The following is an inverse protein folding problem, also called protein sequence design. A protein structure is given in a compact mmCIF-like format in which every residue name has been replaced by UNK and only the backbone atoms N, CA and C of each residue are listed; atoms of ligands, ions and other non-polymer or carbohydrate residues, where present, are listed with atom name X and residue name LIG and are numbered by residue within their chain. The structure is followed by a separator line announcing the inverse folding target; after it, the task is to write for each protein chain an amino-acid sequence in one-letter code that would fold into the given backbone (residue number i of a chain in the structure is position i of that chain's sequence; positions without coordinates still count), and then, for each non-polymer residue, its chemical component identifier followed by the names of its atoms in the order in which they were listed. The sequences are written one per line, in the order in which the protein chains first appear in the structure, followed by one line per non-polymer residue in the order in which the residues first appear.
data_IF_150447990811
#
_entry.id   IF_150447990811
#
_cell.length_a   1.000
_cell.length_b   1.000
_cell.length_c   1.000
_cell.angle_alpha   90.00
_cell.angle_beta   90.00
_cell.angle_gamma   90.00
#
_symmetry.space_group_name_H-M   'P 1'
#
loop_
_entity.id
_entity.type
_entity.pdbx_description
1 polymer ?
#
# COMPACT_ATOMS: atom_id res chain seq x y z
N UNK A 1 19.85 25.50 6.56
CA UNK A 1 19.45 24.15 6.88
C UNK A 1 19.66 23.25 5.84
N UNK A 2 19.76 21.97 5.24
CA UNK A 2 19.88 21.65 3.89
C UNK A 2 19.39 20.55 4.23
N UNK A 3 17.91 19.91 3.31
CA UNK A 3 16.94 18.70 3.27
C UNK A 3 17.43 18.35 1.89
N UNK A 4 17.95 16.95 1.40
CA UNK A 4 18.17 15.72 0.67
C UNK A 4 16.70 15.32 0.42
N UNK A 5 16.41 15.69 -1.04
CA UNK A 5 15.17 15.25 -1.44
C UNK A 5 15.47 14.02 -2.33
N UNK A 6 16.23 12.86 -1.92
CA UNK A 6 17.06 11.92 -2.10
C UNK A 6 16.01 10.86 -3.48
N UNK A 7 14.83 10.66 -2.96
CA UNK A 7 14.07 10.01 -3.82
C UNK A 7 13.12 11.01 -4.62
N UNK A 8 13.60 12.36 -4.48
CA UNK A 8 12.71 13.33 -5.13
C UNK A 8 11.24 13.34 -4.80
N UNK A 9 10.87 14.68 -4.53
CA UNK A 9 9.35 15.65 -3.89
C UNK A 9 8.99 16.19 -4.98
N UNK A 10 7.34 16.30 -4.93
CA UNK A 10 6.94 17.56 -5.91
C UNK A 10 6.98 18.38 -5.53
N UNK A 11 7.29 19.55 -6.65
CA UNK A 11 7.14 20.83 -6.84
C UNK A 11 6.43 21.41 -5.71
N UNK A 12 5.33 21.33 -5.38
CA UNK A 12 4.98 22.08 -3.99
C UNK A 12 5.39 21.78 -2.92
N UNK A 13 6.14 20.47 -2.23
CA UNK A 13 6.64 19.91 -1.57
C UNK A 13 7.90 20.97 -1.66
N UNK A 14 9.16 21.17 -2.80
CA UNK A 14 9.98 22.20 -2.86
C UNK A 14 9.69 23.41 -2.16
N UNK A 15 8.76 23.95 -2.83
CA UNK A 15 8.30 25.64 -3.16
C UNK A 15 7.73 25.61 -1.28
N UNK A 16 7.12 24.86 -0.05
CA UNK A 16 7.15 24.51 0.88
C UNK A 16 8.07 24.53 1.68
N UNK A 17 8.82 23.97 1.68
CA UNK A 17 10.37 23.82 2.30
C UNK A 17 11.14 25.08 1.93
N UNK A 18 11.29 25.29 0.75
CA UNK A 18 11.85 26.91 0.60
C UNK A 18 11.57 27.85 1.46
N UNK A 19 10.32 28.08 1.24
CA UNK A 19 9.20 28.94 1.66
C UNK A 19 9.25 29.03 3.02
N UNK A 20 9.83 27.97 4.35
CA UNK A 20 10.09 27.54 5.49
C UNK A 20 11.41 28.03 5.99
N UNK A 21 11.89 28.43 5.10
CA UNK A 21 13.80 28.82 4.60
C UNK A 21 14.82 27.41 4.87
N UNK A 22 14.42 26.59 4.45
CA UNK A 22 15.28 25.02 3.57
C UNK A 22 15.62 25.71 2.53
N UNK A 23 16.98 25.15 2.46
CA UNK A 23 17.72 24.62 1.13
C UNK A 23 17.40 23.02 0.48
N UNK A 24 16.55 22.95 -0.33
CA UNK A 24 15.96 21.64 -0.93
C UNK A 24 16.92 21.50 -1.97
N UNK A 25 18.07 20.34 -1.47
CA UNK A 25 19.17 19.62 -2.39
C UNK A 25 18.04 17.82 -3.46
N UNK A 26 17.74 18.41 -4.76
CA UNK A 26 16.95 17.39 -5.80
C UNK A 26 18.04 16.24 -6.26
N UNK A 27 19.14 16.59 -5.91
CA UNK A 27 20.40 15.84 -6.85
C UNK A 27 20.39 14.20 -6.01
N UNK A 28 19.94 13.23 -7.49
CA UNK A 28 19.91 11.93 -6.74
C UNK A 28 21.56 10.94 -5.99
N UNK A 29 21.63 10.94 -5.21
CA UNK A 29 22.92 10.16 -4.65
C UNK A 29 22.94 9.26 -4.42
N UNK A 30 23.77 8.08 -4.69
CA UNK A 30 23.88 6.78 -4.69
C UNK A 30 23.99 6.33 -3.59
N UNK A 31 23.24 5.01 -3.11
CA UNK A 31 23.40 4.52 -1.79
C UNK A 31 24.89 4.52 -0.76
N UNK A 32 25.73 4.07 -1.69
CA UNK A 32 27.30 3.72 -1.41
C UNK A 32 27.88 5.47 -0.91
N UNK A 33 27.43 6.22 -1.65
CA UNK A 33 27.78 7.99 -1.60
C UNK A 33 27.33 8.76 -0.76
N UNK A 34 26.26 8.06 -0.13
CA UNK A 34 25.08 8.66 1.14
C UNK A 34 25.56 9.85 1.83
N UNK A 35 26.40 9.05 3.01
CA UNK A 35 27.04 9.30 4.28
C UNK A 35 28.11 10.54 3.79
N UNK A 36 28.97 10.12 3.12
CA UNK A 36 29.78 11.52 2.07
C UNK A 36 29.63 12.54 1.76
N UNK A 37 28.14 12.37 0.92
CA UNK A 37 27.44 13.79 0.79
C UNK A 37 26.54 14.31 1.59
N UNK A 38 26.31 13.75 2.56
CA UNK A 38 25.37 14.30 3.81
C UNK A 38 26.49 14.85 4.55
N UNK A 39 27.30 14.16 4.88
CA UNK A 39 28.54 14.94 5.78
C UNK A 39 28.78 15.60 4.94
N UNK A 40 29.46 16.04 3.81
CA UNK A 40 30.14 17.30 3.15
C UNK A 40 28.98 18.14 2.77
N UNK A 41 27.66 18.18 2.70
CA UNK A 41 27.02 19.21 2.31
C UNK A 41 26.42 19.68 3.86
N UNK A 42 26.56 18.93 4.99
CA UNK A 42 25.81 19.18 6.05
C UNK A 42 24.04 19.39 6.14
N UNK A 43 23.84 18.29 5.59
CA UNK A 43 22.40 17.84 5.82
C UNK A 43 21.84 17.74 6.82
N UNK A 44 20.50 18.22 7.00
CA UNK A 44 20.30 18.33 8.44
C UNK A 44 18.48 17.48 8.20
N UNK A 45 18.23 16.63 7.20
CA UNK A 45 17.23 16.24 6.98
C UNK A 45 17.15 15.72 5.67
N UNK A 46 16.43 13.78 5.42
CA UNK A 46 16.94 13.30 4.34
C UNK A 46 15.43 12.97 4.01
N UNK A 47 15.50 13.08 2.99
CA UNK A 47 13.67 12.32 2.29
C UNK A 47 14.06 11.47 1.28
N UNK A 48 12.98 10.44 1.93
CA UNK A 48 13.30 9.30 0.67
C UNK A 48 11.77 8.45 0.54
N UNK A 49 11.92 7.88 -0.64
CA UNK A 49 10.84 7.25 -0.91
C UNK A 49 11.36 5.17 -0.27
N UNK A 50 11.29 4.65 -1.88
CA UNK A 50 11.64 3.14 -1.50
C UNK A 50 13.34 2.41 -2.42
N UNK A 51 13.48 3.41 -3.04
CA UNK A 51 15.11 3.69 -3.55
C UNK A 51 15.83 3.34 -2.45
N UNK A 52 16.26 4.71 -1.27
CA UNK A 52 16.87 4.77 -0.69
C UNK A 52 16.87 4.43 1.19
N UNK A 53 18.11 3.94 1.51
CA UNK A 53 17.77 3.29 2.59
C UNK A 53 18.67 3.95 4.07
N UNK A 54 17.88 3.81 4.70
CA UNK A 54 18.63 4.66 6.01
C UNK A 54 18.83 4.11 7.20
N UNK A 55 19.86 2.87 7.16
CA UNK A 55 20.13 2.11 8.54
C UNK A 55 20.95 2.33 9.40
N UNK A 56 21.35 2.10 10.49
CA UNK A 56 21.98 2.17 11.16
C UNK A 56 23.15 2.94 10.97
N UNK A 57 24.40 2.71 10.25
CA UNK A 57 25.48 3.17 9.44
C UNK A 57 24.98 4.66 8.99
N UNK A 58 24.15 4.65 8.42
CA UNK A 58 23.90 6.23 7.96
C UNK A 58 22.84 6.97 9.06
N UNK A 59 22.52 6.66 10.09
CA UNK A 59 22.57 7.07 11.42
C UNK A 59 23.58 7.68 12.20
N UNK A 60 24.67 6.67 12.75
CA UNK A 60 25.55 7.00 12.97
C UNK A 60 26.85 7.79 12.32
N UNK A 61 26.39 7.69 11.18
CA UNK A 61 27.87 8.20 10.31
C UNK A 61 27.50 9.86 10.03
N UNK A 62 26.44 10.33 10.35
CA UNK A 62 26.07 11.33 10.05
C UNK A 62 25.09 12.20 10.92
N UNK A 63 26.01 13.00 11.58
CA UNK A 63 25.79 13.70 13.23
C UNK A 63 25.24 15.08 12.65
N UNK A 64 25.28 15.43 11.76
CA UNK A 64 24.19 16.80 10.94
C UNK A 64 22.69 16.15 10.90
N UNK A 65 22.59 14.59 10.86
CA UNK A 65 21.03 14.57 10.63
C UNK A 65 20.05 14.80 11.54
N UNK A 66 19.08 15.26 11.58
CA UNK A 66 18.25 15.32 12.62
C UNK A 66 16.70 14.84 11.93
N UNK A 67 16.22 14.85 11.37
CA UNK A 67 15.33 14.36 10.58
C UNK A 67 15.06 13.07 9.11
N UNK A 68 14.25 12.11 9.19
CA UNK A 68 14.07 11.16 7.99
C UNK A 68 12.59 11.51 7.66
N UNK A 69 12.18 11.88 6.74
CA UNK A 69 11.00 11.75 5.95
C UNK A 69 11.12 10.77 4.87
N UNK A 70 9.81 9.55 4.95
CA UNK A 70 9.44 8.90 4.11
C UNK A 70 8.12 9.24 3.34
N UNK A 71 8.35 9.60 2.28
CA UNK A 71 7.22 9.52 1.46
C UNK A 71 6.41 8.31 0.92
N UNK A 72 5.73 8.08 1.65
CA UNK A 72 4.66 7.01 1.74
C UNK A 72 3.90 6.39 3.04
N UNK A 73 3.79 5.15 2.99
CA UNK A 73 3.27 4.65 4.25
C UNK A 73 4.12 3.64 5.17
N UNK A 74 5.01 2.28 4.34
CA UNK A 74 5.69 2.05 5.09
C UNK A 74 7.19 2.20 5.09
N UNK A 75 7.83 2.33 6.16
CA UNK A 75 9.21 2.72 6.69
C UNK A 75 10.42 1.26 6.68
N UNK A 76 9.67 0.35 5.61
CA UNK A 76 10.75 -0.86 5.90
C UNK A 76 12.23 -0.46 4.96
N UNK A 77 12.45 0.99 4.65
CA UNK A 77 13.28 1.01 4.24
C UNK A 77 14.60 1.70 5.23
N UNK A 78 14.06 1.87 6.47
CA UNK A 78 14.57 3.15 7.69
C UNK A 78 14.88 1.97 8.72
N UNK A 79 15.50 1.97 9.51
CA UNK A 79 15.84 1.54 11.03
C UNK A 79 14.74 2.61 11.58
N UNK A 80 13.79 2.63 11.76
CA UNK A 80 12.96 3.74 12.70
C UNK A 80 12.83 3.51 14.43
N UNK A 81 12.75 2.54 14.84
CA UNK A 81 13.35 2.76 15.92
C UNK A 81 14.77 2.32 16.15
N UNK A 82 15.57 2.59 16.05
CA UNK A 82 17.24 3.13 16.20
C UNK A 82 17.09 4.80 15.94
N UNK A 83 16.88 5.35 14.52
CA UNK A 83 17.07 6.42 14.61
C UNK A 83 16.33 7.26 15.59
N UNK A 84 15.32 6.65 16.12
CA UNK A 84 14.58 7.65 17.01
C UNK A 84 15.31 7.64 18.59
N UNK A 85 15.95 6.63 18.93
CA UNK A 85 16.57 6.29 19.86
C UNK A 85 17.89 6.83 19.94
N UNK A 86 18.61 7.62 18.75
CA UNK A 86 19.01 8.33 18.50
C UNK A 86 18.56 9.78 18.32
N UNK A 87 17.35 10.01 18.78
CA UNK A 87 17.19 11.45 18.88
C UNK A 87 16.96 12.10 18.11
N UNK A 88 16.94 11.22 16.12
CA UNK A 88 16.23 11.81 14.85
C UNK A 88 14.47 11.95 15.09
N UNK A 89 14.03 12.81 14.13
CA UNK A 89 12.93 12.40 14.17
C UNK A 89 12.78 11.28 12.59
N UNK A 90 11.27 11.18 12.54
CA UNK A 90 11.60 10.12 11.84
C UNK A 90 9.32 10.07 11.36
N UNK A 91 9.29 10.51 10.35
CA UNK A 91 7.64 11.25 10.10
C UNK A 91 7.58 10.10 8.22
N UNK A 92 6.53 10.16 7.95
CA UNK A 92 6.07 9.29 6.63
C UNK A 92 4.50 10.14 6.66
N UNK A 93 4.15 9.78 5.37
CA UNK A 93 2.90 10.50 4.38
C UNK A 93 1.86 9.14 4.75
N UNK A 94 0.94 8.81 5.86
CA UNK A 94 0.36 7.73 6.02
C UNK A 94 -1.13 7.91 5.37
N UNK A 95 -1.50 8.65 5.18
CA UNK A 95 -2.54 9.12 3.95
C UNK A 95 -2.35 9.63 2.66
N UNK A 96 -1.24 9.91 2.17
CA UNK A 96 -1.31 10.21 1.03
C UNK A 96 -1.58 9.19 -0.49
N UNK A 97 -1.12 7.96 -0.27
CA UNK A 97 -1.66 6.93 -0.87
C UNK A 97 -2.79 5.72 -1.08
N UNK A 98 -3.68 6.32 -0.09
CA UNK A 98 -4.68 5.51 0.61
C UNK A 98 -5.38 4.92 -0.61
N UNK A 99 -6.50 6.27 -1.32
CA UNK A 99 -6.86 6.04 -2.25
C UNK A 99 -6.23 5.69 -3.52
N UNK A 100 -5.40 5.89 -4.08
CA UNK A 100 -4.09 5.78 -5.10
C UNK A 100 -4.20 3.81 -4.65
N UNK A 101 -3.63 2.84 -4.01
CA UNK A 101 -3.98 1.70 -3.52
C UNK A 101 -4.99 1.14 -3.76
N UNK A 102 -6.02 1.42 -3.34
CA UNK A 102 -7.51 1.43 -3.26
C UNK A 102 -7.90 1.17 -4.47
N UNK A 103 -7.92 2.39 -5.48
CA UNK A 103 -8.25 2.29 -7.00
C UNK A 103 -7.40 0.88 -7.87
N UNK A 104 -5.92 0.97 -6.97
CA UNK A 104 -5.11 0.23 -8.36
C UNK A 104 -5.78 -1.66 -7.78
N UNK A 105 -5.91 -1.75 -6.60
CA UNK A 105 -6.86 -3.29 -6.08
C UNK A 105 -7.99 -3.64 -6.86
N UNK A 106 -8.99 -2.27 -6.96
CA UNK A 106 -10.08 -2.27 -7.50
C UNK A 106 -9.74 -3.11 -9.19
N UNK A 107 -8.87 -2.12 -9.98
CA UNK A 107 -8.31 -2.68 -11.12
C UNK A 107 -7.75 -3.55 -11.13
N UNK A 108 -7.08 -4.43 -10.44
CA UNK A 108 -6.74 -5.56 -10.38
C UNK A 108 -7.71 -6.86 -10.05
N UNK A 109 -9.14 -6.03 -9.19
CA UNK A 109 -10.10 -7.41 -8.87
C UNK A 109 -11.07 -7.10 -10.71
N UNK A 110 -10.95 -6.20 -11.36
CA UNK A 110 -11.27 -6.39 -12.54
C UNK A 110 -10.92 -6.84 -13.81
N UNK A 111 -9.32 -6.93 -13.28
CA UNK A 111 -8.53 -7.34 -14.83
C UNK A 111 -8.39 -9.14 -14.38
N UNK A 112 -8.72 -9.25 -13.18
CA UNK A 112 -8.41 -10.77 -13.00
C UNK A 112 -9.72 -11.44 -12.57
N UNK A 113 -10.67 -10.86 -12.97
CA UNK A 113 -11.94 -11.48 -12.96
C UNK A 113 -12.70 -10.94 -14.75
N UNK A 114 -12.15 -10.23 -15.45
CA UNK A 114 -12.58 -10.39 -16.69
C UNK A 114 -11.75 -10.40 -17.94
N UNK A 115 -10.62 -11.24 -17.32
CA UNK A 115 -9.47 -11.87 -18.17
C UNK A 115 -8.52 -9.83 -19.00
N UNK A 116 -8.91 -9.21 -18.07
CA UNK A 116 -8.36 -7.92 -19.18
C UNK A 116 -6.59 -7.79 -19.25
N UNK A 117 -5.96 -8.19 -18.92
CA UNK A 117 -4.56 -8.23 -19.22
C UNK A 117 -4.37 -9.51 -20.18
N UNK A 118 -5.12 -10.96 -20.25
CA UNK A 118 -5.01 -11.77 -21.43
C UNK A 118 -5.86 -11.11 -22.60
N UNK A 119 -7.00 -10.34 -22.43
CA UNK A 119 -7.68 -9.83 -23.62
C UNK A 119 -6.59 -8.70 -24.11
N UNK A 120 -5.88 -7.86 -23.74
CA UNK A 120 -4.40 -7.23 -24.26
C UNK A 120 -3.78 -7.70 -25.00
N UNK A 121 -3.26 -8.83 -24.42
CA UNK A 121 -2.32 -9.09 -24.98
C UNK A 121 -2.45 -10.08 -26.16
N UNK A 122 -3.48 -10.93 -26.14
CA UNK A 122 -4.00 -11.64 -27.40
C UNK A 122 -4.95 -10.64 -28.32
N UNK A 123 -5.25 -9.50 -28.28
CA UNK A 123 -5.91 -8.52 -29.24
C UNK A 123 -5.41 -9.06 -30.80
N UNK A 124 -3.96 -8.60 -30.71
CA UNK A 124 -3.03 -8.61 -31.91
C UNK A 124 -3.44 -9.95 -32.86
N UNK A 125 -4.07 -11.31 -32.14
CA UNK A 125 -4.05 -12.36 -32.66
C UNK A 125 -4.95 -12.77 -34.12
N UNK A 126 -5.80 -11.96 -33.86
CA UNK A 126 -7.15 -12.15 -34.44
C UNK A 126 -8.24 -12.67 -34.58
N UNK A 127 -7.63 -13.67 -33.37
CA UNK A 127 -8.76 -15.05 -33.12
C UNK A 127 -9.77 -14.53 -31.73
N UNK A 128 -10.22 -13.81 -32.84
CA UNK A 128 -11.86 -12.98 -31.61
C UNK A 128 -12.81 -14.21 -31.35
N UNK A 129 -13.32 -15.08 -32.12
CA UNK A 129 -14.35 -16.26 -31.41
C UNK A 129 -13.92 -16.86 -30.42
N UNK A 130 -12.63 -17.66 -30.98
CA UNK A 130 -11.79 -18.44 -29.79
C UNK A 130 -11.85 -17.41 -28.13
N UNK A 131 -11.21 -16.20 -28.55
CA UNK A 131 -10.91 -15.02 -26.85
C UNK A 131 -12.61 -15.16 -26.58
N UNK A 132 -13.56 -14.32 -27.69
CA UNK A 132 -14.97 -14.80 -26.98
C UNK A 132 -15.40 -15.42 -25.80
N UNK A 133 -15.20 -16.80 -26.44
CA UNK A 133 -15.24 -18.26 -25.75
C UNK A 133 -14.95 -18.70 -25.02
N UNK A 134 -13.15 -17.79 -25.04
CA UNK A 134 -12.19 -17.85 -23.38
C UNK A 134 -12.92 -17.27 -22.75
N UNK A 135 -12.77 -15.99 -22.82
CA UNK A 135 -13.55 -15.26 -21.84
C UNK A 135 -14.98 -14.61 -21.27
N UNK A 136 -15.98 -15.65 -21.87
CA UNK A 136 -17.15 -16.13 -21.32
C UNK A 136 -17.25 -16.21 -19.98
N UNK A 137 -16.02 -17.34 -19.50
CA UNK A 137 -15.86 -18.06 -18.29
C UNK A 137 -15.71 -16.46 -17.18
N UNK A 138 -15.26 -14.89 -17.61
CA UNK A 138 -15.49 -13.97 -16.30
C UNK A 138 -16.55 -13.97 -15.48
N UNK A 139 -16.00 -13.02 -14.37
CA UNK A 139 -17.09 -13.28 -13.62
C UNK A 139 -17.22 -11.39 -13.05
N UNK A 140 -18.72 -11.51 -12.82
CA UNK A 140 -18.99 -9.97 -12.24
C UNK A 140 -18.13 -9.72 -10.80
N UNK A 141 -18.03 -8.45 -10.26
CA UNK A 141 -17.69 -8.48 -8.87
C UNK A 141 -19.19 -8.08 -7.95
N UNK A 142 -20.21 -7.89 -8.43
CA UNK A 142 -21.58 -7.84 -8.37
C UNK A 142 -22.44 -8.62 -7.34
N UNK A 143 -22.43 -8.32 -6.16
CA UNK A 143 -22.62 -9.38 -5.13
C UNK A 143 -21.70 -10.48 -4.83
N UNK A 144 -20.67 -10.37 -5.08
CA UNK A 144 -19.42 -11.49 -4.33
C UNK A 144 -19.02 -10.75 -3.32
N UNK A 145 -18.67 -11.08 -2.25
CA UNK A 145 -18.23 -10.63 -1.10
C UNK A 145 -16.79 -10.94 -1.07
N UNK A 146 -16.07 -9.79 -0.97
CA UNK A 146 -14.21 -9.43 -0.57
C UNK A 146 -14.33 -9.50 0.71
N UNK A 147 -13.26 -10.14 1.13
CA UNK A 147 -12.26 -10.22 2.76
C UNK A 147 -11.47 -9.09 2.35
N UNK A 148 -11.49 -8.22 2.97
CA UNK A 148 -10.31 -7.37 3.09
C UNK A 148 -9.14 -7.31 4.58
N UNK A 149 -8.15 -8.00 4.11
CA UNK A 149 -7.41 -8.45 5.75
C UNK A 149 -6.54 -6.95 6.34
N UNK A 150 -6.57 -6.09 7.17
CA UNK A 150 -6.07 -5.09 7.31
C UNK A 150 -7.16 -3.43 7.30
N UNK A 151 -8.12 -3.52 7.88
CA UNK A 151 -8.91 -2.56 7.91
C UNK A 151 -8.96 -0.86 8.12
N UNK A 152 -7.18 -0.38 7.77
CA UNK A 152 -7.04 0.52 8.65
C UNK A 152 -7.31 1.48 7.23
N UNK A 153 -6.63 2.75 6.92
CA UNK A 153 -7.09 3.54 5.95
C UNK A 153 -6.99 3.02 4.19
N UNK A 154 -6.20 2.24 3.98
CA UNK A 154 -6.16 1.99 2.55
C UNK A 154 -8.05 1.00 2.66
N UNK A 155 -8.01 -0.04 3.55
CA UNK A 155 -8.78 -0.89 3.62
C UNK A 155 -10.45 -0.24 3.32
N UNK A 156 -10.53 0.48 4.44
CA UNK A 156 -11.53 1.58 4.58
C UNK A 156 -12.04 2.68 3.23
N UNK A 157 -10.55 2.67 2.23
CA UNK A 157 -10.72 3.37 1.06
C UNK A 157 -11.13 2.38 -0.04
N UNK A 158 -10.96 1.23 0.44
CA UNK A 158 -10.96 0.00 -0.44
C UNK A 158 -12.85 -0.54 -0.33
N UNK A 159 -12.87 -0.95 0.83
CA UNK A 159 -14.25 -0.82 1.58
C UNK A 159 -15.15 -0.16 0.87
N UNK A 160 -15.23 1.33 0.58
CA UNK A 160 -16.30 2.59 -0.18
C UNK A 160 -16.28 1.97 -1.59
N UNK A 161 -14.82 1.47 -2.68
CA UNK A 161 -14.82 1.21 -3.76
C UNK A 161 -15.88 0.20 -4.05
N UNK A 162 -15.34 -0.67 -3.49
CA UNK A 162 -16.34 -2.22 -3.35
C UNK A 162 -17.83 -2.24 -3.33
N UNK A 163 -18.11 -1.29 -1.92
CA UNK A 163 -19.56 -1.50 -1.66
C UNK A 163 -19.89 -0.48 -2.96
N UNK A 164 -19.58 0.40 -3.33
CA UNK A 164 -20.00 1.22 -4.97
C UNK A 164 -20.06 -0.04 -6.01
N UNK A 165 -19.22 -0.88 -6.11
CA UNK A 165 -18.98 -2.08 -6.85
C UNK A 165 -20.50 -3.28 -6.85
N UNK A 166 -21.07 -3.05 -5.92
CA UNK A 166 -22.26 -3.68 -5.65
C UNK A 166 -21.61 -5.37 -4.64
N UNK A 167 -20.34 -4.77 -4.25
CA UNK A 167 -19.80 -6.04 -3.34
C UNK A 167 -20.04 -5.98 -2.05
N UNK A 168 -20.29 -6.91 -1.34
CA UNK A 168 -20.21 -7.51 0.42
C UNK A 168 -18.97 -7.29 0.68
N UNK A 169 -18.58 -6.82 2.06
CA UNK A 169 -17.52 -6.43 2.27
C UNK A 169 -17.38 -7.08 3.70
N UNK A 170 -16.44 -8.07 4.11
CA UNK A 170 -15.85 -8.56 5.07
C UNK A 170 -14.38 -8.02 5.73
N UNK A 171 -14.54 -7.45 6.29
CA UNK A 171 -13.24 -6.53 7.19
C UNK A 171 -12.39 -7.74 7.76
N UNK A 172 -11.16 -7.65 8.12
CA UNK A 172 -10.43 -8.37 9.02
C UNK A 172 -9.10 -7.49 9.53
N UNK A 173 -9.59 -7.26 10.93
CA UNK A 173 -8.12 -6.67 11.34
C UNK A 173 -8.29 -6.68 12.79
N UNK A 174 -7.28 -6.30 13.93
CA UNK A 174 -6.78 -6.79 15.19
C UNK A 174 -7.34 -5.60 15.92
N UNK A 175 -7.34 -4.19 15.60
CA UNK A 175 -7.02 -2.96 16.00
C UNK A 175 -8.41 -2.40 15.63
N UNK A 176 -9.21 -2.20 14.99
CA UNK A 176 -10.06 -1.54 13.95
C UNK A 176 -11.39 -1.60 14.65
N UNK A 177 -11.72 -1.58 15.74
CA UNK A 177 -13.38 -1.96 16.24
C UNK A 177 -14.44 -1.73 14.87
N UNK A 178 -14.45 -0.56 15.09
CA UNK A 178 -15.89 -0.56 14.25
C UNK A 178 -15.57 0.71 13.35
N UNK A 179 -15.88 0.96 12.04
CA UNK A 179 -15.21 2.09 11.17
C UNK A 179 -16.50 2.72 10.18
N UNK A 180 -16.84 3.83 10.03
CA UNK A 180 -17.71 4.18 9.30
C UNK A 180 -17.25 4.44 7.44
N UNK A 181 -17.51 4.04 6.45
CA UNK A 181 -17.10 3.61 5.62
C UNK A 181 -17.99 4.70 4.59
N UNK A 182 -17.67 5.67 4.25
CA UNK A 182 -18.74 6.84 3.55
C UNK A 182 -18.21 6.18 1.71
N UNK A 183 -19.56 6.10 0.95
CA UNK A 183 -19.66 5.65 -0.24
C UNK A 183 -20.19 6.68 -0.82
N UNK A 184 -19.38 7.62 -2.20
CA UNK A 184 -20.13 8.24 -2.89
C UNK A 184 -20.94 7.82 -4.27
N UNK A 185 -22.12 8.27 -3.69
CA UNK A 185 -23.23 8.08 -4.83
C UNK A 185 -24.10 9.11 -5.20
N UNK A 186 -23.56 9.68 -6.81
CA UNK A 186 -24.56 10.82 -7.32
C UNK A 186 -24.10 12.08 -6.61
N UNK A 187 -22.60 12.16 -6.03
CA UNK A 187 -22.43 13.41 -5.53
C UNK A 187 -23.12 13.39 -3.79
N UNK A 188 -23.96 12.37 -3.61
CA UNK A 188 -24.43 12.45 -1.83
C UNK A 188 -23.71 11.22 -1.19
N UNK A 189 -23.37 11.52 0.19
CA UNK A 189 -22.31 10.60 0.77
C UNK A 189 -23.33 9.52 1.24
N UNK A 190 -23.26 8.05 1.18
CA UNK A 190 -23.99 6.99 2.05
C UNK A 190 -23.08 6.48 3.13
N UNK A 191 -23.18 6.95 4.37
CA UNK A 191 -22.52 5.92 5.77
C UNK A 191 -22.75 4.28 5.64
N UNK A 192 -21.56 3.81 5.81
CA UNK A 192 -21.65 2.09 6.14
C UNK A 192 -21.25 1.98 7.12
N UNK A 193 -21.55 1.24 7.98
CA UNK A 193 -20.79 0.82 9.27
C UNK A 193 -20.49 -0.55 9.26
N UNK A 194 -18.96 -0.87 9.40
CA UNK A 194 -18.27 -2.09 9.49
C UNK A 194 -17.76 -2.31 10.47
N UNK A 195 -18.22 -3.20 10.75
CA UNK A 195 -17.35 -3.69 12.42
C UNK A 195 -16.80 -5.10 11.61
N UNK A 196 -14.87 -4.97 11.67
CA UNK A 196 -14.00 -6.34 11.70
C UNK A 196 -14.48 -7.26 12.33
N UNK A 197 -14.62 -8.40 11.97
CA UNK A 197 -13.46 -9.50 12.89
C UNK A 197 -11.66 -9.68 12.73
N UNK A 198 -11.67 -10.08 14.19
CA UNK A 198 -10.28 -10.41 14.34
C UNK A 198 -10.12 -11.94 13.93
N UNK A 199 -11.02 -12.97 13.49
CA UNK A 199 -10.74 -13.91 13.52
C UNK A 199 -10.94 -14.56 11.90
N UNK A 200 -10.12 -14.63 10.94
CA UNK A 200 -9.91 -14.58 9.40
C UNK A 200 -10.36 -16.15 9.14
N UNK A 201 -10.28 -17.23 9.84
CA UNK A 201 -10.73 -18.58 9.96
C UNK A 201 -11.87 -18.71 10.17
N UNK A 202 -12.91 -17.97 11.00
CA UNK A 202 -14.04 -17.60 10.66
C UNK A 202 -14.82 -17.19 9.47
N UNK A 203 -14.65 -16.41 8.43
CA UNK A 203 -15.15 -16.08 7.29
C UNK A 203 -14.07 -16.30 6.25
N UNK A 204 -13.13 -17.22 6.03
CA UNK A 204 -12.17 -16.85 4.86
C UNK A 204 -12.84 -17.99 3.89
N UNK A 205 -13.41 -18.79 4.41
CA UNK A 205 -14.41 -19.99 3.53
C UNK A 205 -15.76 -19.51 2.80
N UNK A 206 -15.79 -18.06 3.03
CA UNK A 206 -17.02 -17.50 2.14
C UNK A 206 -16.66 -16.60 1.89
N UNK A 207 -15.10 -15.81 1.66
CA UNK A 207 -14.94 -15.46 0.55
C UNK A 207 -14.68 -15.61 -0.90
N UNK A 208 -14.81 -14.64 -1.97
CA UNK A 208 -15.07 -14.69 -3.20
C UNK A 208 -13.56 -14.38 -3.93
N UNK A 209 -13.01 -13.04 -2.76
CA UNK A 209 -12.00 -12.46 -3.09
C UNK A 209 -11.63 -11.84 -1.71
N UNK A 210 -9.90 -11.98 -1.71
CA UNK A 210 -9.10 -11.50 -0.24
C UNK A 210 -8.39 -10.34 -1.38
N UNK A 211 -8.47 -9.15 -0.38
CA UNK A 211 -6.99 -8.15 -0.33
C UNK A 211 -6.51 -7.96 0.43
N UNK A 212 -5.24 -8.14 0.90
CA UNK A 212 -4.45 -7.73 2.26
C UNK A 212 -3.75 -6.66 2.59
N UNK A 213 -3.84 -5.81 3.31
CA UNK A 213 -3.40 -4.13 3.55
C UNK A 213 -2.65 -4.46 4.90
N UNK A 214 -2.17 -5.40 5.31
CA UNK A 214 -1.28 -5.59 6.12
C UNK A 214 0.16 -5.33 6.27
N UNK A 215 0.93 -4.86 7.07
CA UNK A 215 2.65 -5.42 6.81
C UNK A 215 2.84 -6.61 7.20
N UNK A 216 4.37 -6.49 7.28
CA UNK A 216 4.92 -8.12 7.24
C UNK A 216 4.46 -8.33 9.40
N UNK A 217 4.64 -9.60 9.05
CA UNK A 217 4.43 -9.98 10.83
C UNK A 217 5.40 -10.01 11.44
N UNK A 218 5.93 -9.35 12.68
CA UNK A 218 6.84 -9.20 13.54
C UNK A 218 7.88 -10.00 13.71
N UNK A 219 6.78 -11.83 13.33
CA UNK A 219 7.91 -12.82 13.70
C UNK A 219 8.47 -13.41 12.40
N UNK A 220 7.91 -12.65 11.26
CA UNK A 220 8.14 -13.37 10.17
C UNK A 220 7.46 -14.28 9.35
N UNK A 221 6.35 -14.35 9.64
CA UNK A 221 5.42 -15.11 9.25
C UNK A 221 4.50 -14.69 8.42
N UNK A 222 3.77 -15.82 7.29
CA UNK A 222 2.89 -15.53 6.56
C UNK A 222 1.27 -15.30 7.26
N UNK A 223 0.67 -14.17 6.54
CA UNK A 223 -1.05 -14.09 7.64
C UNK A 223 -1.46 -15.34 6.45
N UNK A 224 -1.04 -15.39 5.27
CA UNK A 224 -2.32 -16.11 4.07
C UNK A 224 -1.11 -17.59 4.07
N UNK A 225 -1.17 -18.26 4.79
CA UNK A 225 -0.27 -19.82 4.34
C UNK A 225 -0.96 -21.12 4.06
N UNK A 226 -0.85 -22.32 3.72
CA UNK A 226 -1.28 -23.36 3.52
C UNK A 226 -2.64 -23.69 3.67
N UNK A 227 -2.80 -23.98 5.21
CA UNK A 227 -3.57 -23.71 5.99
C UNK A 227 -4.85 -22.76 5.51
N UNK A 228 -4.72 -21.55 5.20
CA UNK A 228 -5.85 -20.70 4.64
C UNK A 228 -6.25 -20.92 3.39
N UNK A 229 -5.51 -21.14 2.84
CA UNK A 229 -5.53 -21.63 1.54
C UNK A 229 -6.53 -23.20 1.49
N UNK A 230 -6.15 -23.71 1.96
CA UNK A 230 -7.50 -25.25 2.09
C UNK A 230 -8.44 -24.89 2.85
N UNK A 231 -8.94 -23.54 3.47
CA UNK A 231 -9.93 -23.36 4.00
C UNK A 231 -11.11 -21.89 3.18
N UNK A 232 -9.97 -22.06 2.10
CA UNK A 232 -10.73 -20.73 0.91
C UNK A 232 -11.62 -21.10 -0.13
N UNK A 233 -12.83 -20.96 -0.49
CA UNK A 233 -13.62 -21.45 -1.90
C UNK A 233 -12.50 -21.89 -2.90
N UNK A 234 -12.81 -22.27 -3.52
CA UNK A 234 -12.14 -22.88 -4.69
C UNK A 234 -12.39 -21.86 -6.04
N UNK A 235 -10.94 -21.37 -6.43
CA UNK A 235 -11.52 -20.27 -7.36
C UNK A 235 -11.47 -18.60 -6.66
N UNK A 236 -10.95 -18.91 -5.73
CA UNK A 236 -10.99 -17.05 -4.77
C UNK A 236 -9.84 -16.51 -5.37
N UNK A 237 -9.82 -15.40 -5.75
CA UNK A 237 -9.02 -14.43 -5.77
C UNK A 237 -8.60 -13.44 -4.83
N UNK A 238 -7.06 -13.54 -5.05
CA UNK A 238 -6.12 -12.73 -3.98
C UNK A 238 -5.36 -11.78 -4.68
N UNK A 239 -5.51 -10.65 -3.99
CA UNK A 239 -4.96 -9.48 -4.44
C UNK A 239 -3.89 -8.61 -3.07
N UNK A 240 -2.52 -8.98 -3.31
CA UNK A 240 -1.68 -8.37 -2.51
C UNK A 240 -1.26 -7.28 -2.76
N UNK A 241 -1.44 -5.69 -2.51
CA UNK A 241 -1.32 -5.12 -2.84
C UNK A 241 -0.67 -4.17 -1.21
N UNK A 242 0.13 -5.10 0.00
CA UNK A 242 0.61 -4.70 0.90
C UNK A 242 2.19 -5.04 0.82
N UNK A 243 2.55 -6.41 1.18
CA UNK A 243 3.79 -6.42 1.42
C UNK A 243 4.42 -7.73 1.07
N UNK A 244 5.60 -8.07 -0.03
CA UNK A 244 6.25 -9.44 -0.06
C UNK A 244 6.14 -10.24 1.34
N UNK A 245 6.14 -11.93 0.91
CA UNK A 245 5.95 -12.45 2.04
C UNK A 245 5.09 -12.82 2.98
N UNK A 246 4.07 -12.01 2.83
CA UNK A 246 2.23 -11.80 3.85
C UNK A 246 1.56 -13.45 3.28
N UNK A 247 2.14 -13.88 1.82
CA UNK A 247 1.23 -14.69 1.54
C UNK A 247 2.98 -15.81 1.78
N UNK A 248 2.36 -17.34 1.69
CA UNK A 248 3.63 -18.07 1.52
C UNK A 248 2.86 -19.57 0.77
#
# INVERSE_FOLDING_TARGET
MKILANDGISASGVNALEAAGFEVILEKVAQDDLIDFINKEQVVGVLVRSATTVRQNVVDSCPSLKLIGRGGVGMDNIDVAYAREKGLTVINTPGASSQSVAELVMGHLFAVSRFLYASYKNMETGEFAKLKKSYAKGVELRGKTIGIIGFGRIGQSLASYALGAGMKVVAVDQYTETATVSVNVGGNKVDVQITPTNDLSSVIGDLDYISLHVPKQADGSAVIQMKEFEMMKKGVRIVNAARGGVIN
#
